data_IF_542046310373
#
_entry.id   IF_542046310373
#
_cell.length_a   1.000
_cell.length_b   1.000
_cell.length_c   1.000
_cell.angle_alpha   90.00
_cell.angle_beta   90.00
_cell.angle_gamma   90.00
#
_symmetry.space_group_name_H-M   'P 1'
#
loop_
_entity.id
_entity.type
_entity.pdbx_description
1 polymer ?
#
# COMPACT_ATOMS: atom_id res chain seq x y z
N UNK A 1 72.96 70.40 -33.73
CA UNK A 1 72.93 69.10 -33.11
C UNK A 1 72.54 69.31 -31.84
N UNK A 2 71.10 68.68 -31.49
CA UNK A 2 70.59 68.46 -30.50
C UNK A 2 69.14 68.30 -30.21
N UNK A 3 68.88 67.51 -30.29
CA UNK A 3 67.50 66.67 -29.75
C UNK A 3 66.83 66.61 -28.99
N UNK A 4 65.91 67.02 -28.66
CA UNK A 4 65.14 67.58 -27.71
C UNK A 4 63.96 66.27 -26.85
N UNK A 5 64.29 65.54 -26.29
CA UNK A 5 63.70 64.36 -26.06
C UNK A 5 62.77 64.19 -24.73
N UNK A 6 61.28 63.60 -25.62
CA UNK A 6 60.22 63.65 -24.66
C UNK A 6 60.37 62.79 -23.50
N UNK A 7 59.85 63.28 -22.63
CA UNK A 7 59.77 63.06 -21.05
C UNK A 7 58.27 61.95 -21.69
N UNK A 8 58.83 60.58 -20.95
CA UNK A 8 57.53 59.69 -21.03
C UNK A 8 57.43 59.78 -19.48
N UNK A 9 56.31 60.08 -19.41
CA UNK A 9 55.50 59.87 -17.97
C UNK A 9 55.30 58.42 -17.35
N UNK A 10 55.67 58.05 -16.10
CA UNK A 10 56.14 56.95 -15.30
C UNK A 10 54.17 57.05 -14.92
N UNK A 11 53.31 55.73 -16.04
CA UNK A 11 52.07 54.86 -15.41
C UNK A 11 52.15 54.16 -14.26
N UNK A 12 53.01 54.53 -13.22
CA UNK A 12 53.39 53.07 -12.67
C UNK A 12 52.34 52.94 -11.28
N UNK A 13 51.44 54.10 -11.19
CA UNK A 13 50.19 53.86 -10.32
C UNK A 13 48.83 53.42 -10.42
N UNK A 14 48.45 53.33 -11.95
CA UNK A 14 47.33 53.08 -12.59
C UNK A 14 47.62 51.45 -13.09
N UNK A 15 49.00 51.15 -13.28
CA UNK A 15 48.86 49.89 -13.40
C UNK A 15 48.85 48.37 -12.18
N UNK A 16 48.88 49.66 -10.95
CA UNK A 16 48.89 48.97 -10.20
C UNK A 16 47.37 48.45 -9.58
N UNK A 17 46.94 49.71 -9.99
CA UNK A 17 45.04 49.80 -9.22
C UNK A 17 44.82 48.61 -10.33
N UNK A 18 44.89 48.79 -11.85
CA UNK A 18 44.36 47.87 -12.36
C UNK A 18 44.57 46.50 -12.46
N UNK A 19 45.62 46.15 -11.86
CA UNK A 19 45.91 45.00 -11.69
C UNK A 19 45.46 44.62 -10.50
N UNK A 20 45.25 45.18 -9.63
CA UNK A 20 44.22 44.67 -8.52
C UNK A 20 43.25 44.78 -9.02
N UNK A 21 42.30 45.62 -10.06
CA UNK A 21 41.50 45.18 -10.20
C UNK A 21 40.91 44.08 -11.07
N UNK A 22 41.96 43.70 -11.51
CA UNK A 22 42.01 42.48 -12.37
C UNK A 22 41.90 41.33 -11.76
N UNK A 23 43.18 40.87 -10.53
CA UNK A 23 42.96 39.76 -9.47
C UNK A 23 41.74 39.86 -8.78
N UNK A 24 41.16 41.15 -8.75
CA UNK A 24 39.94 40.98 -7.73
C UNK A 24 38.28 40.34 -8.32
N UNK A 25 38.61 40.84 -9.91
CA UNK A 25 37.27 40.33 -10.73
C UNK A 25 37.81 38.62 -10.76
N UNK A 26 39.38 38.38 -11.39
CA UNK A 26 39.16 37.04 -11.76
C UNK A 26 39.02 36.24 -10.37
N UNK A 27 39.44 36.33 -8.72
CA UNK A 27 38.86 35.99 -7.67
C UNK A 27 37.60 35.79 -7.54
N UNK A 28 36.63 37.03 -7.99
CA UNK A 28 35.32 36.61 -7.70
C UNK A 28 34.76 35.51 -9.17
N UNK A 29 35.41 35.53 -9.92
CA UNK A 29 34.63 35.03 -10.98
C UNK A 29 35.19 33.12 -11.13
N UNK A 30 36.50 32.72 -10.23
CA UNK A 30 36.98 32.02 -9.72
C UNK A 30 36.03 31.29 -8.53
N UNK A 31 35.58 32.10 -7.54
CA UNK A 31 34.83 31.62 -6.45
C UNK A 31 33.35 31.33 -6.71
N UNK A 32 33.06 32.20 -7.76
CA UNK A 32 31.29 31.80 -8.73
C UNK A 32 31.47 30.55 -9.22
N UNK A 33 32.71 30.19 -9.93
CA UNK A 33 32.61 28.83 -10.79
C UNK A 33 32.45 27.64 -9.39
N UNK A 34 33.98 27.93 -8.73
CA UNK A 34 34.17 26.94 -7.46
C UNK A 34 32.92 26.43 -6.90
N UNK A 35 31.57 27.42 -6.49
CA UNK A 35 30.34 27.05 -5.78
C UNK A 35 29.59 26.51 -6.85
N UNK A 36 29.33 26.78 -8.09
CA UNK A 36 28.74 25.68 -9.12
C UNK A 36 29.25 24.49 -9.51
N UNK A 37 30.29 24.37 -9.28
CA UNK A 37 31.10 23.19 -9.44
C UNK A 37 30.42 22.60 -7.89
N UNK A 38 30.58 22.71 -7.18
CA UNK A 38 30.29 22.04 -6.00
C UNK A 38 28.53 21.86 -6.02
N UNK A 39 28.24 22.41 -6.55
CA UNK A 39 26.41 22.23 -6.77
C UNK A 39 26.26 21.11 -7.25
N UNK A 40 26.85 21.48 -8.79
CA UNK A 40 26.93 20.08 -9.80
C UNK A 40 27.62 18.85 -9.26
N UNK A 41 28.88 18.73 -8.55
CA UNK A 41 29.37 17.45 -7.63
C UNK A 41 28.29 17.24 -7.20
N UNK A 42 27.76 17.58 -6.02
CA UNK A 42 26.61 16.84 -5.38
C UNK A 42 25.79 16.49 -5.84
N UNK A 43 24.98 17.70 -7.09
CA UNK A 43 24.16 17.08 -7.64
C UNK A 43 24.29 15.32 -8.50
N UNK A 44 24.70 15.00 -9.17
CA UNK A 44 25.53 14.29 -9.59
C UNK A 44 25.47 12.85 -8.27
N UNK A 45 26.24 12.96 -7.37
CA UNK A 45 26.41 12.08 -6.17
C UNK A 45 25.24 11.52 -5.77
N UNK A 46 24.47 12.95 -5.72
CA UNK A 46 22.75 12.54 -5.23
C UNK A 46 21.86 11.65 -6.01
N UNK A 47 21.87 11.68 -7.51
CA UNK A 47 21.12 11.26 -8.70
C UNK A 47 22.11 9.82 -8.78
N UNK A 48 23.37 9.43 -8.92
CA UNK A 48 23.94 8.42 -8.43
C UNK A 48 23.54 7.66 -7.72
N UNK A 49 23.65 8.13 -6.64
CA UNK A 49 23.05 7.46 -4.96
C UNK A 49 21.63 7.01 -5.24
N UNK A 50 20.88 7.84 -5.62
CA UNK A 50 19.39 7.02 -5.73
C UNK A 50 19.30 6.31 -7.18
N UNK A 51 20.34 6.60 -8.20
CA UNK A 51 19.90 5.12 -9.05
C UNK A 51 20.44 3.58 -8.57
N UNK A 52 21.86 3.89 -7.53
CA UNK A 52 21.79 2.56 -6.96
C UNK A 52 20.86 2.54 -6.16
N UNK A 53 20.28 3.33 -5.00
CA UNK A 53 19.16 2.64 -4.36
C UNK A 53 17.64 1.83 -5.01
N UNK A 54 17.67 2.54 -6.08
CA UNK A 54 16.85 2.22 -6.65
C UNK A 54 16.49 0.64 -7.48
N UNK A 55 18.37 0.21 -8.16
CA UNK A 55 18.26 -0.98 -8.39
C UNK A 55 18.73 -1.75 -6.82
N UNK A 56 19.20 -1.64 -6.00
CA UNK A 56 19.45 -2.28 -4.61
C UNK A 56 17.64 -2.57 -4.66
N UNK A 57 16.50 -1.76 -4.31
CA UNK A 57 15.23 -1.50 -3.83
C UNK A 57 14.64 -2.89 -5.34
N UNK A 58 14.52 -2.67 -6.80
CA UNK A 58 14.49 -3.61 -7.36
C UNK A 58 15.01 -5.39 -7.51
N UNK A 59 16.16 -5.05 -6.48
CA UNK A 59 16.85 -6.69 -6.26
C UNK A 59 16.36 -6.86 -5.37
N UNK A 60 15.64 -6.46 -4.43
CA UNK A 60 14.87 -6.93 -2.78
C UNK A 60 13.43 -7.29 -3.06
N UNK A 61 12.44 -6.08 -4.87
CA UNK A 61 11.21 -6.48 -4.81
C UNK A 61 11.66 -8.36 -5.35
N UNK A 62 12.53 -8.65 -6.22
CA UNK A 62 12.51 -9.77 -7.13
C UNK A 62 12.99 -11.23 -6.41
N UNK A 63 13.67 -10.44 -5.23
CA UNK A 63 13.82 -12.00 -3.89
C UNK A 63 13.06 -12.03 -3.09
N UNK A 64 11.82 -10.66 -2.70
CA UNK A 64 10.67 -11.19 -2.15
C UNK A 64 9.46 -12.02 -3.22
N UNK A 65 9.39 -11.53 -4.37
CA UNK A 65 8.58 -12.60 -5.19
C UNK A 65 8.75 -13.94 -5.11
N UNK A 66 10.42 -14.54 -5.03
CA UNK A 66 10.73 -15.32 -4.91
C UNK A 66 10.49 -16.18 -3.82
N UNK A 67 10.59 -15.37 -2.52
CA UNK A 67 10.22 -15.95 -1.26
C UNK A 67 8.95 -16.50 -1.34
N UNK A 68 8.08 -15.09 -2.15
CA UNK A 68 6.78 -15.86 -1.68
C UNK A 68 6.40 -17.24 -2.92
N UNK A 69 7.03 -17.29 -3.70
CA UNK A 69 6.79 -18.26 -4.96
C UNK A 69 7.33 -19.93 -4.39
N UNK A 70 8.44 -19.78 -3.70
CA UNK A 70 9.14 -20.57 -2.88
C UNK A 70 8.10 -21.64 -1.67
N UNK A 71 7.68 -20.29 -0.74
CA UNK A 71 6.72 -20.53 0.17
C UNK A 71 5.04 -21.29 -0.53
N UNK A 72 4.69 -20.50 -1.52
CA UNK A 72 3.23 -21.48 -2.16
C UNK A 72 3.91 -22.54 -2.51
N UNK A 73 4.90 -23.10 -3.33
CA UNK A 73 5.45 -24.24 -3.72
C UNK A 73 5.36 -25.21 -2.20
N UNK A 74 6.06 -24.92 -1.39
CA UNK A 74 6.24 -25.38 -0.65
C UNK A 74 4.80 -25.88 0.34
N UNK A 75 3.87 -25.07 0.62
CA UNK A 75 2.98 -25.28 1.24
C UNK A 75 1.33 -24.51 0.95
N UNK A 76 0.67 -25.28 0.59
CA UNK A 76 -0.77 -24.07 0.24
C UNK A 76 -1.20 -23.01 0.95
N UNK A 77 -1.48 -23.30 2.57
CA UNK A 77 -1.84 -22.57 3.78
C UNK A 77 -0.94 -21.56 3.73
N UNK A 78 -1.57 -19.95 3.85
CA UNK A 78 -0.40 -19.52 4.17
C UNK A 78 -0.25 -18.95 5.83
N UNK A 79 0.39 -18.65 6.16
CA UNK A 79 1.16 -18.98 7.68
C UNK A 79 2.02 -17.97 8.07
N UNK A 80 2.05 -17.41 9.35
CA UNK A 80 3.08 -16.44 9.94
C UNK A 80 4.16 -17.04 10.17
N UNK A 81 4.22 -17.91 10.80
CA UNK A 81 5.58 -18.80 10.99
C UNK A 81 6.44 -19.23 9.63
N UNK A 82 6.01 -19.01 8.16
CA UNK A 82 6.62 -19.21 7.40
C UNK A 82 8.18 -18.19 6.99
N UNK A 83 8.72 -18.85 6.08
CA UNK A 83 9.76 -17.29 6.20
C UNK A 83 9.48 -16.36 5.48
N UNK A 84 8.36 -16.49 4.35
CA UNK A 84 8.05 -15.14 4.09
C UNK A 84 7.54 -13.72 4.92
N UNK A 85 7.20 -14.40 6.36
CA UNK A 85 6.79 -13.35 7.51
C UNK A 85 7.90 -12.64 7.74
N UNK A 86 9.39 -13.29 7.60
CA UNK A 86 10.69 -12.66 8.61
C UNK A 86 10.83 -11.51 7.78
N UNK A 87 11.47 -10.58 8.89
CA UNK A 87 11.97 -9.46 7.63
C UNK A 87 13.07 -10.27 6.82
N UNK A 88 13.10 -9.76 5.45
CA UNK A 88 14.14 -9.79 4.29
C UNK A 88 15.15 -8.46 4.41
N UNK A 89 16.48 -9.61 4.67
CA UNK A 89 17.51 -8.73 4.47
C UNK A 89 18.91 -8.80 3.49
N UNK A 90 19.21 -7.94 2.57
CA UNK A 90 20.43 -8.75 1.85
C UNK A 90 21.77 -8.70 2.90
N UNK A 91 22.11 -9.63 3.00
CA UNK A 91 23.49 -10.33 3.29
C UNK A 91 24.90 -9.35 3.22
N UNK A 92 24.63 -8.26 2.07
CA UNK A 92 25.40 -7.39 0.87
C UNK A 92 26.34 -6.31 2.65
N UNK A 93 27.32 -5.84 2.56
CA UNK A 93 28.03 -5.12 3.25
C UNK A 93 27.58 -3.92 2.57
N UNK A 94 27.30 -3.28 1.28
CA UNK A 94 27.41 -1.60 0.57
C UNK A 94 25.92 -1.35 0.22
N UNK A 95 25.04 -2.10 0.36
CA UNK A 95 23.63 -1.38 0.31
C UNK A 95 22.51 -2.38 1.33
N UNK A 96 22.60 -2.30 2.02
CA UNK A 96 21.43 -3.50 2.88
C UNK A 96 20.31 -2.82 2.20
N UNK A 97 19.20 -3.86 1.57
CA UNK A 97 18.48 -3.74 1.45
C UNK A 97 17.20 -4.45 3.01
N UNK A 98 16.46 -3.38 3.40
CA UNK A 98 15.49 -4.02 4.77
C UNK A 98 13.94 -4.10 3.68
N UNK A 99 13.62 -4.89 3.77
CA UNK A 99 11.95 -5.61 3.49
C UNK A 99 11.34 -6.52 4.33
N UNK A 100 9.59 -6.11 4.18
CA UNK A 100 8.97 -6.56 5.07
C UNK A 100 7.74 -7.55 3.87
N UNK A 101 7.52 -8.18 3.98
CA UNK A 101 5.77 -9.03 3.49
C UNK A 101 4.93 -8.59 4.50
N UNK A 102 3.86 -8.27 4.26
CA UNK A 102 2.42 -7.85 4.48
C UNK A 102 1.55 -9.17 3.70
N UNK A 103 0.99 -9.87 4.97
CA UNK A 103 -0.53 -10.31 3.54
C UNK A 103 -1.44 -9.58 4.02
N UNK A 104 -2.05 -8.69 2.83
CA UNK A 104 -3.03 -7.96 2.73
C UNK A 104 -4.86 -8.52 3.50
N UNK A 105 -4.56 -9.97 3.17
CA UNK A 105 -5.68 -10.95 3.53
C UNK A 105 -6.09 -11.06 4.74
N UNK A 106 -4.99 -11.05 5.61
CA UNK A 106 -5.07 -10.97 7.46
C UNK A 106 -6.22 -10.00 7.54
N UNK A 107 -6.27 -8.61 6.23
CA UNK A 107 -6.89 -7.76 6.75
C UNK A 107 -8.54 -7.53 6.38
N UNK A 108 -9.45 -7.10 6.79
CA UNK A 108 -10.58 -6.50 6.03
C UNK A 108 -10.53 -5.88 5.05
N UNK A 109 -10.70 -6.51 3.68
CA UNK A 109 -11.18 -5.93 2.46
C UNK A 109 -12.02 -5.04 2.65
N UNK A 110 -12.05 -3.46 2.07
CA UNK A 110 -12.99 -2.89 1.91
C UNK A 110 -13.58 -3.47 0.38
N UNK A 111 -13.18 -3.64 -0.42
CA UNK A 111 -13.75 -4.14 -1.85
C UNK A 111 -14.96 -5.22 -1.52
N UNK A 112 -14.75 -5.58 -0.07
CA UNK A 112 -16.07 -6.67 -0.07
C UNK A 112 -17.01 -6.57 0.41
N UNK A 113 -16.79 -4.87 0.77
CA UNK A 113 -18.54 -4.31 0.99
C UNK A 113 -19.55 -4.34 -0.16
N UNK A 114 -18.69 -4.74 -1.38
CA UNK A 114 -19.77 -4.47 -2.91
C UNK A 114 -19.41 -5.69 -3.52
N UNK A 115 -20.67 -6.90 -3.98
CA UNK A 115 -20.71 -7.77 -4.25
C UNK A 115 -21.33 -8.18 -5.39
N UNK A 116 -21.21 -8.11 -6.83
CA UNK A 116 -21.82 -8.48 -8.16
C UNK A 116 -22.39 -6.93 -8.18
N UNK A 117 -22.28 -6.17 -8.14
CA UNK A 117 -22.93 -4.85 -7.93
C UNK A 117 -23.79 -4.78 -7.07
N UNK A 118 -23.64 -5.36 -6.27
CA UNK A 118 -25.19 -4.89 -4.78
C UNK A 118 -24.15 -4.69 -3.38
N UNK A 119 -24.51 -4.09 -2.53
CA UNK A 119 -23.64 -3.76 -0.95
C UNK A 119 -24.33 -5.34 -0.20
N UNK A 120 -22.74 -5.57 -0.30
CA UNK A 120 -22.71 -6.51 0.63
C UNK A 120 -23.07 -6.65 2.10
N UNK A 121 -24.53 -6.51 2.67
CA UNK A 121 -25.17 -6.43 4.14
C UNK A 121 -24.10 -6.94 4.82
N UNK A 122 -23.74 -8.29 5.32
CA UNK A 122 -23.27 -8.83 5.88
C UNK A 122 -21.51 -8.17 6.11
N UNK A 123 -20.77 -8.02 4.91
CA UNK A 123 -19.32 -7.48 5.21
C UNK A 123 -20.01 -6.09 5.42
N UNK A 124 -20.80 -4.98 5.41
CA UNK A 124 -21.06 -4.09 6.12
C UNK A 124 -21.15 -3.69 7.92
N UNK A 125 -22.24 -4.39 7.82
CA UNK A 125 -22.08 -4.78 9.50
C UNK A 125 -20.55 -5.12 10.40
N UNK A 126 -19.73 -6.32 8.83
CA UNK A 126 -18.67 -6.43 9.43
C UNK A 126 -17.73 -5.58 9.94
N UNK A 127 -17.79 -4.29 8.90
CA UNK A 127 -16.61 -3.35 9.05
C UNK A 127 -16.99 -2.52 10.06
N UNK A 128 -18.68 -1.95 10.37
CA UNK A 128 -18.83 -1.48 11.15
C UNK A 128 -18.84 -2.18 12.38
N UNK A 129 -18.53 -3.09 12.86
CA UNK A 129 -18.27 -3.46 13.91
C UNK A 129 -16.79 -3.86 13.89
N UNK A 130 -16.01 -4.03 13.06
CA UNK A 130 -14.69 -3.59 13.30
C UNK A 130 -14.53 -2.08 13.73
N UNK A 131 -14.80 -1.17 12.91
CA UNK A 131 -14.72 0.04 13.74
C UNK A 131 -14.81 0.12 15.20
N UNK A 132 -16.27 -0.53 15.71
CA UNK A 132 -16.77 -0.41 16.62
C UNK A 132 -15.63 -0.71 17.86
N UNK A 133 -14.59 -1.83 17.81
CA UNK A 133 -14.20 -2.40 18.57
C UNK A 133 -12.79 -1.39 18.30
N UNK A 134 -12.87 -0.59 17.19
CA UNK A 134 -11.13 0.28 17.19
C UNK A 134 -11.45 1.67 17.61
N UNK A 135 -12.34 1.41 17.95
CA UNK A 135 -13.16 3.29 18.64
C UNK A 135 -13.12 4.05 17.84
N UNK A 136 -13.62 3.89 16.50
CA UNK A 136 -13.81 4.73 15.40
C UNK A 136 -15.72 5.16 15.49
N UNK A 137 -15.86 6.93 15.34
CA UNK A 137 -17.44 6.88 15.31
C UNK A 137 -18.08 6.26 14.23
N UNK A 138 -19.32 5.68 14.59
CA UNK A 138 -19.81 5.13 13.72
C UNK A 138 -20.33 5.79 12.75
N UNK A 139 -20.58 7.00 12.95
CA UNK A 139 -20.34 8.30 11.25
C UNK A 139 -19.29 8.11 10.89
N UNK A 140 -18.19 8.01 11.21
CA UNK A 140 -17.07 8.31 10.10
C UNK A 140 -16.91 6.69 9.44
N UNK A 141 -17.47 5.36 10.19
CA UNK A 141 -17.11 4.69 9.65
C UNK A 141 -18.74 4.24 8.58
N UNK A 142 -19.69 4.88 8.95
CA UNK A 142 -20.53 4.95 7.38
C UNK A 142 -20.57 5.79 6.14
N UNK A 143 -19.59 6.87 6.66
CA UNK A 143 -18.93 7.87 5.49
C UNK A 143 -17.99 6.88 4.59
N UNK A 144 -16.81 6.32 5.58
CA UNK A 144 -16.08 4.98 4.78
C UNK A 144 -16.64 4.53 3.63
N UNK A 145 -17.52 3.66 4.36
CA UNK A 145 -18.04 2.78 3.63
C UNK A 145 -19.02 3.13 2.60
N UNK A 146 -19.83 4.49 2.38
CA UNK A 146 -20.15 5.29 1.66
C UNK A 146 -19.09 5.46 0.41
N UNK A 147 -18.05 6.67 0.42
CA UNK A 147 -17.33 6.47 0.09
C UNK A 147 -16.38 5.17 -0.99
N UNK A 148 -16.41 4.34 -0.30
CA UNK A 148 -16.10 2.72 -0.81
C UNK A 148 -17.37 2.43 -2.06
N UNK A 149 -18.54 2.50 -1.48
CA UNK A 149 -19.89 2.06 -2.53
C UNK A 149 -19.99 2.83 -3.75
N UNK A 150 -19.78 4.40 -3.18
CA UNK A 150 -19.92 5.54 -4.62
C UNK A 150 -18.93 5.08 -5.93
N UNK A 151 -17.47 4.16 -5.36
CA UNK A 151 -16.78 3.67 -6.23
C UNK A 151 -16.66 2.66 -6.88
N UNK A 152 -17.79 2.07 -6.72
CA UNK A 152 -18.52 1.33 -8.32
C UNK A 152 -19.71 1.28 -8.48
N UNK A 153 -19.90 0.63 -9.38
CA UNK A 153 -21.48 1.00 -10.63
C UNK A 153 -22.12 -0.08 -9.32
N UNK A 154 -23.31 0.38 -9.24
CA UNK A 154 -24.61 -0.44 -8.69
C UNK A 154 -26.01 -0.99 -9.63
N UNK A 155 -26.29 -2.22 -9.11
CA UNK A 155 -27.66 -2.15 -9.21
C UNK A 155 -28.82 -1.35 -8.99
N UNK A 156 -29.35 -1.27 -9.46
CA UNK A 156 -30.84 -0.50 -8.90
C UNK A 156 -31.35 -1.01 -7.75
N UNK A 157 -32.14 -0.96 -6.30
CA UNK A 157 -32.95 -1.61 -6.00
C UNK A 157 -34.05 -2.04 -6.90
N UNK A 158 -34.63 -3.08 -6.51
CA UNK A 158 -35.83 -3.31 -7.58
C UNK A 158 -36.82 -2.45 -7.29
N UNK A 159 -36.99 -1.43 -8.51
CA UNK A 159 -38.58 -0.83 -8.16
C UNK A 159 -39.60 -1.60 -7.77
N UNK A 160 -40.82 -1.60 -6.89
CA UNK A 160 -41.70 -2.55 -6.61
C UNK A 160 -42.53 -2.38 -8.11
N UNK A 161 -42.88 -3.67 -7.92
CA UNK A 161 -43.42 -4.18 -9.33
C UNK A 161 -44.50 -3.81 -9.67
N UNK A 162 -44.92 -2.77 -9.07
CA UNK A 162 -46.41 -1.99 -8.76
C UNK A 162 -46.63 -0.63 -9.22
N UNK A 163 -45.85 -0.18 -10.28
CA UNK A 163 -45.73 1.27 -11.00
C UNK A 163 -45.40 0.88 -12.32
N UNK A 164 -47.02 1.00 -13.17
CA UNK A 164 -47.38 0.73 -14.46
C UNK A 164 -46.47 1.40 -15.44
N UNK A 165 -45.37 0.72 -15.98
CA UNK A 165 -45.02 0.85 -17.30
C UNK A 165 -45.76 0.25 -18.56
N UNK A 166 -46.91 0.75 -18.87
CA UNK A 166 -46.85 -0.54 -20.17
C UNK A 166 -45.68 -0.47 -21.14
N UNK A 167 -44.88 -1.23 -21.36
CA UNK A 167 -44.07 -1.85 -22.30
C UNK A 167 -44.31 -3.02 -22.60
N UNK A 168 -45.21 -3.05 -23.95
CA UNK A 168 -45.43 -4.50 -24.76
C UNK A 168 -44.50 -4.80 -25.74
N UNK A 169 -43.67 -5.41 -24.39
CA UNK A 169 -42.01 -5.86 -25.17
C UNK A 169 -41.68 -7.14 -24.45
N UNK A 170 -42.03 -8.50 -25.02
CA UNK A 170 -41.55 -10.09 -24.63
C UNK A 170 -40.92 -9.48 -23.14
N UNK A 171 -41.41 -10.23 -22.03
CA UNK A 171 -41.28 -10.43 -20.88
C UNK A 171 -40.25 -12.09 -20.77
N UNK A 172 -38.98 -11.95 -21.31
CA UNK A 172 -37.55 -12.37 -20.83
C UNK A 172 -36.93 -11.92 -19.98
N UNK A 173 -37.49 -12.64 -18.48
CA UNK A 173 -36.05 -12.76 -17.39
C UNK A 173 -36.72 -11.32 -16.57
N UNK A 174 -37.15 -11.51 -15.51
CA UNK A 174 -37.21 -10.32 -14.63
C UNK A 174 -36.29 -9.35 -14.01
N UNK A 175 -34.83 -10.01 -14.33
CA UNK A 175 -33.43 -9.42 -14.03
C UNK A 175 -33.09 -8.41 -15.40
N UNK A 176 -33.43 -8.82 -16.42
CA UNK A 176 -33.15 -8.42 -17.91
C UNK A 176 -33.05 -6.39 -18.20
N UNK A 177 -33.58 -5.78 -16.68
CA UNK A 177 -33.60 -4.38 -17.65
C UNK A 177 -32.83 -3.12 -16.22
N UNK A 178 -32.31 -3.83 -14.99
CA UNK A 178 -31.83 -2.90 -14.49
C UNK A 178 -30.25 -2.31 -15.14
N UNK A 179 -30.21 -1.18 -15.89
CA UNK A 179 -28.63 -1.16 -16.20
C UNK A 179 -28.16 -0.30 -14.57
N UNK A 180 -27.04 -0.68 -14.32
CA UNK A 180 -26.45 -0.40 -13.49
C UNK A 180 -26.35 1.04 -13.29
N UNK A 181 -26.29 1.80 -12.00
CA UNK A 181 -26.27 2.64 -11.93
C UNK A 181 -24.26 3.11 -11.84
N UNK A 182 -24.21 4.26 -12.76
CA UNK A 182 -22.07 4.45 -12.46
C UNK A 182 -21.73 4.46 -11.28
N UNK A 183 -20.59 3.99 -10.93
CA UNK A 183 -19.77 4.86 -10.01
C UNK A 183 -19.30 6.32 -10.10
N UNK A 184 -19.80 7.08 -9.32
CA UNK A 184 -19.68 8.69 -8.83
C UNK A 184 -17.97 8.82 -8.27
N UNK A 185 -17.39 7.72 -8.15
CA UNK A 185 -15.78 8.45 -7.33
C UNK A 185 -14.79 7.27 -7.76
N UNK A 186 -13.68 7.62 -7.77
CA UNK A 186 -13.09 7.05 -8.34
C UNK A 186 -12.59 6.06 -7.19
N UNK A 187 -12.06 4.59 -8.22
CA UNK A 187 -11.64 3.25 -7.31
C UNK A 187 -10.87 3.48 -5.93
N UNK A 188 -10.74 3.27 -4.57
CA UNK A 188 -9.59 3.40 -3.88
C UNK A 188 -8.26 2.38 -4.45
N UNK A 189 -7.13 2.60 -4.50
CA UNK A 189 -5.69 1.84 -4.27
C UNK A 189 -5.28 1.89 -2.70
N UNK A 190 -5.39 2.85 -1.66
CA UNK A 190 -4.60 2.88 -0.74
C UNK A 190 -5.77 3.42 0.24
N UNK A 191 -5.68 3.12 1.80
CA UNK A 191 -6.16 3.67 2.72
C UNK A 191 -6.03 5.35 2.71
N UNK A 192 -5.22 5.91 2.40
CA UNK A 192 -4.90 7.37 1.70
C UNK A 192 -5.91 8.01 1.11
N UNK A 193 -6.49 7.18 0.09
CA UNK A 193 -7.68 7.73 -0.39
C UNK A 193 -8.87 7.96 -0.11
N UNK A 194 -9.25 7.18 1.63
CA UNK A 194 -9.86 7.81 2.31
C UNK A 194 -9.53 9.39 3.13
N UNK A 195 -8.74 10.05 3.02
CA UNK A 195 -8.54 11.75 2.71
C UNK A 195 -9.46 12.67 2.54
N UNK A 196 -10.08 13.50 3.25
CA UNK A 196 -10.69 14.40 3.16
C UNK A 196 -12.40 14.00 3.26
N UNK A 197 -12.66 12.91 3.33
CA UNK A 197 -13.72 12.69 3.89
C UNK A 197 -13.84 13.04 5.62
N UNK A 198 -14.91 13.73 6.09
CA UNK A 198 -15.34 14.26 7.09
C UNK A 198 -14.83 13.86 8.21
N UNK A 199 -14.32 13.62 9.10
CA UNK A 199 -14.09 12.77 10.37
C UNK A 199 -12.95 11.82 10.12
N UNK A 200 -12.50 11.39 8.63
CA UNK A 200 -11.15 10.84 8.67
C UNK A 200 -10.11 11.51 8.96
N UNK A 201 -9.45 11.62 10.30
CA UNK A 201 -7.87 12.13 10.19
C UNK A 201 -6.83 11.45 9.87
N UNK A 202 -5.61 11.56 10.34
CA UNK A 202 -3.98 10.57 10.29
C UNK A 202 -4.71 9.41 11.31
N UNK A 203 -4.78 10.04 12.67
CA UNK A 203 -5.26 9.02 13.66
C UNK A 203 -6.19 7.43 13.28
N UNK A 204 -7.16 8.08 12.77
CA UNK A 204 -8.26 7.04 12.47
C UNK A 204 -7.70 6.39 11.14
N UNK A 205 -6.62 6.79 10.13
CA UNK A 205 -6.13 5.81 9.20
C UNK A 205 -4.98 4.88 10.13
N UNK A 206 -4.23 5.78 10.65
CA UNK A 206 -3.08 5.05 11.46
C UNK A 206 -4.09 3.93 12.47
N UNK A 207 -5.41 4.28 12.68
CA UNK A 207 -5.75 3.19 13.50
C UNK A 207 -6.47 2.06 12.86
N UNK A 208 -6.87 2.36 11.37
CA UNK A 208 -7.66 1.56 10.45
C UNK A 208 -6.14 0.42 9.80
N UNK A 209 -5.44 1.24 9.60
CA UNK A 209 -4.04 0.63 8.67
C UNK A 209 -3.78 -1.02 9.25
N UNK A 210 -3.17 -1.22 10.23
CA UNK A 210 -3.27 -2.57 11.02
C UNK A 210 -4.30 -3.68 10.74
N UNK A 211 -5.72 -3.57 10.25
CA UNK A 211 -6.89 -4.49 10.10
C UNK A 211 -7.66 -4.20 9.00
N UNK A 212 -7.30 -3.06 7.89
CA UNK A 212 -8.06 -2.81 6.74
C UNK A 212 -7.47 -2.55 5.41
N UNK A 213 -7.58 -3.51 4.62
CA UNK A 213 -6.88 -3.26 3.33
C UNK A 213 -7.81 -3.26 2.17
N UNK A 214 -7.02 -2.50 0.99
CA UNK A 214 -7.73 -2.32 -0.08
C UNK A 214 -7.15 -3.11 -1.47
N UNK A 215 -8.17 -4.19 -2.03
CA UNK A 215 -7.42 -5.23 -2.74
C UNK A 215 -8.37 -4.51 -4.00
N UNK A 216 -7.67 -5.18 -5.62
CA UNK A 216 -8.63 -4.57 -6.48
C UNK A 216 -9.80 -5.59 -6.58
N UNK A 217 -9.98 -7.12 -5.61
CA UNK A 217 -11.36 -8.06 -6.11
C UNK A 217 -11.19 -8.20 -4.44
N UNK A 218 -12.75 -9.04 -4.80
CA UNK A 218 -13.31 -9.50 -3.33
C UNK A 218 -12.33 -10.83 -2.86
N UNK A 219 -11.45 -10.24 -1.46
CA UNK A 219 -11.29 -12.10 -0.52
C UNK A 219 -12.14 -12.41 0.22
N UNK A 220 -11.47 -13.43 0.66
CA UNK A 220 -11.47 -14.08 1.87
C UNK A 220 -10.76 -13.68 2.78
N UNK A 221 -11.13 -13.32 4.03
CA UNK A 221 -9.77 -13.29 5.44
C UNK A 221 -9.17 -14.20 5.31
N UNK A 222 -8.16 -14.51 5.62
CA UNK A 222 -7.11 -15.45 5.80
C UNK A 222 -7.00 -15.82 7.44
N UNK A 223 -7.04 -16.57 8.11
CA UNK A 223 -7.51 -16.67 9.74
C UNK A 223 -6.03 -16.96 10.11
N UNK A 224 -5.02 -17.57 9.34
CA UNK A 224 -3.71 -18.00 9.55
C UNK A 224 -2.91 -16.47 9.99
N UNK A 225 -3.08 -15.29 9.25
CA UNK A 225 -2.69 -14.30 9.38
C UNK A 225 -3.57 -13.23 9.91
N UNK A 226 -4.61 -13.45 10.12
CA UNK A 226 -6.22 -11.92 10.48
C UNK A 226 -5.58 -12.09 12.20
N UNK A 227 -6.01 -10.88 12.69
CA UNK A 227 -5.88 -10.64 13.92
C UNK A 227 -7.43 -10.42 14.67
N UNK A 228 -7.55 -10.95 15.82
CA UNK A 228 -8.51 -11.39 16.64
C UNK A 228 -9.58 -10.30 16.26
N UNK A 229 -9.50 -9.10 16.36
CA UNK A 229 -10.60 -8.24 15.63
C UNK A 229 -10.93 -8.00 14.77
N UNK A 230 -10.33 -8.42 13.42
CA UNK A 230 -10.48 -9.16 11.97
C UNK A 230 -11.40 -10.40 12.21
N UNK A 231 -11.24 -11.21 12.95
CA UNK A 231 -11.65 -12.66 13.12
C UNK A 231 -13.11 -12.14 13.79
N UNK A 232 -13.18 -11.83 14.61
CA UNK A 232 -14.29 -11.37 15.80
C UNK A 232 -15.42 -10.13 14.77
N UNK A 233 -14.72 -9.30 14.09
CA UNK A 233 -15.79 -8.76 12.98
C UNK A 233 -16.28 -9.64 11.87
N UNK A 234 -15.36 -10.83 11.34
CA UNK A 234 -16.01 -11.08 9.89
C UNK A 234 -16.60 -12.35 10.55
N UNK A 235 -16.27 -13.16 11.52
CA UNK A 235 -17.21 -14.25 12.05
C UNK A 235 -18.60 -14.12 12.63
N UNK A 236 -19.44 -14.23 12.23
CA UNK A 236 -21.52 -14.03 13.07
C UNK A 236 -20.97 -14.47 14.23
N UNK A 237 -21.69 -13.87 15.47
CA UNK A 237 -21.05 -13.88 16.81
C UNK A 237 -20.12 -14.37 17.58
N UNK A 238 -19.00 -14.46 16.81
CA UNK A 238 -17.88 -14.71 17.35
C UNK A 238 -17.18 -13.02 18.33
N UNK A 239 -16.64 -13.22 19.57
CA UNK A 239 -16.83 -12.62 20.73
C UNK A 239 -15.56 -12.36 20.47
N UNK A 240 -15.03 -10.61 20.43
CA UNK A 240 -13.36 -10.68 20.79
C UNK A 240 -12.64 -11.16 21.73
N UNK A 241 -12.89 -11.88 22.87
CA UNK A 241 -12.22 -12.57 23.67
C UNK A 241 -12.11 -14.03 22.72
N UNK A 242 -13.22 -14.59 22.58
CA UNK A 242 -12.88 -15.81 22.00
C UNK A 242 -11.96 -15.94 20.62
N UNK A 243 -12.03 -14.64 19.89
CA UNK A 243 -11.17 -14.73 18.89
C UNK A 243 -9.36 -14.73 19.75
N UNK A 244 -9.03 -13.87 20.45
CA UNK A 244 -8.17 -13.93 20.99
C UNK A 244 -7.51 -14.92 21.41
N UNK A 245 -8.22 -16.36 22.15
CA UNK A 245 -8.15 -17.30 22.56
C UNK A 245 -7.55 -18.15 21.65
N UNK A 246 -8.21 -18.16 20.56
CA UNK A 246 -8.39 -18.84 18.99
C UNK A 246 -6.93 -18.11 18.43
N UNK A 247 -6.69 -17.01 18.08
CA UNK A 247 -5.68 -16.41 17.55
C UNK A 247 -4.03 -16.95 18.74
N UNK A 248 -4.15 -16.76 20.09
CA UNK A 248 -3.02 -16.96 20.90
C UNK A 248 -3.01 -18.71 20.57
N UNK A 249 -4.11 -19.90 20.52
CA UNK A 249 -3.67 -21.23 20.32
C UNK A 249 -2.72 -21.42 18.57
N UNK A 250 -3.37 -20.51 17.63
CA UNK A 250 -2.95 -20.28 16.33
C UNK A 250 -1.35 -19.91 16.56
N UNK A 251 -1.14 -18.91 17.19
CA UNK A 251 0.29 -18.77 17.48
C UNK A 251 1.54 -19.48 18.28
N UNK A 252 0.29 -20.37 18.55
CA UNK A 252 1.66 -21.10 19.11
C UNK A 252 2.00 -22.66 18.63
N UNK A 253 1.97 -22.48 17.03
CA UNK A 253 1.86 -23.52 16.52
C UNK A 253 0.87 -24.38 16.11
N UNK A 254 -0.62 -23.75 16.61
CA UNK A 254 -1.84 -24.75 16.03
C UNK A 254 -2.24 -24.17 14.72
N UNK A 255 -1.79 -24.24 13.82
CA UNK A 255 -2.13 -23.10 12.37
C UNK A 255 -3.18 -24.08 11.86
N UNK A 256 -4.29 -23.47 11.40
CA UNK A 256 -5.78 -23.95 10.84
C UNK A 256 -5.15 -24.31 9.34
N UNK A 257 -5.59 -25.93 9.24
CA UNK A 257 -4.89 -26.89 8.56
C UNK A 257 -6.13 -26.49 6.92
N UNK A 258 -7.27 -26.05 7.39
CA UNK A 258 -8.73 -25.34 5.91
C UNK A 258 -9.55 -25.33 6.68
N UNK A 259 -10.61 -24.89 6.14
CA UNK A 259 -11.97 -23.79 6.74
C UNK A 259 -12.61 -24.79 7.58
N UNK A 260 -12.73 -26.07 7.20
CA UNK A 260 -13.54 -26.50 8.51
C UNK A 260 -12.75 -26.86 9.81
N UNK A 261 -11.56 -27.56 9.72
CA UNK A 261 -10.56 -26.82 11.30
C UNK A 261 -10.80 -25.71 11.86
N UNK A 262 -10.98 -24.77 11.15
CA UNK A 262 -11.08 -23.44 11.72
C UNK A 262 -12.86 -23.14 12.43
N UNK A 263 -13.13 -23.76 11.58
CA UNK A 263 -14.99 -23.70 11.93
C UNK A 263 -15.11 -24.86 13.20
N UNK A 264 -14.65 -26.05 13.31
CA UNK A 264 -14.81 -26.42 14.47
C UNK A 264 -14.40 -26.56 15.98
N UNK A 265 -13.20 -25.50 15.27
CA UNK A 265 -12.44 -24.56 16.61
C UNK A 265 -13.19 -23.50 17.33
N UNK A 266 -13.99 -22.77 16.29
CA UNK A 266 -15.33 -21.99 16.84
C UNK A 266 -16.19 -22.21 18.18
N UNK A 267 -16.20 -23.77 17.66
CA UNK A 267 -17.42 -24.47 18.76
C UNK A 267 -18.99 -23.78 18.75
N UNK A 268 -18.90 -23.20 17.24
CA UNK A 268 -20.40 -22.57 17.09
C UNK A 268 -20.94 -23.55 15.88
N UNK A 269 -22.10 -24.53 16.87
CA UNK A 269 -22.56 -25.46 15.92
C UNK A 269 -24.09 -24.65 14.64
N UNK A 270 -24.08 -23.64 15.24
CA UNK A 270 -24.87 -22.93 14.45
C UNK A 270 -24.56 -22.45 13.23
N UNK A 271 -22.94 -22.38 12.81
CA UNK A 271 -22.58 -22.08 11.79
C UNK A 271 -22.42 -22.98 10.65
N UNK A 272 -21.93 -22.75 9.28
CA UNK A 272 -21.74 -23.79 8.26
C UNK A 272 -20.32 -23.04 8.11
N UNK A 273 -19.86 -24.07 6.75
CA UNK A 273 -18.78 -23.58 6.40
C UNK A 273 -18.99 -22.45 5.34
N UNK A 274 -20.22 -22.49 4.67
CA UNK A 274 -20.97 -21.07 3.79
C UNK A 274 -20.77 -20.29 4.48
N UNK A 275 -21.39 -19.71 5.75
CA UNK A 275 -21.40 -18.75 6.44
C UNK A 275 -20.33 -17.93 6.57
N UNK A 276 -18.78 -18.43 6.60
CA UNK A 276 -17.28 -17.95 6.83
C UNK A 276 -16.99 -17.12 5.69
N UNK A 277 -16.77 -15.84 5.15
CA UNK A 277 -16.08 -15.15 4.35
C UNK A 277 -14.64 -15.17 4.96
N UNK A 278 -13.91 -16.48 5.34
CA UNK A 278 -12.72 -16.97 6.22
C UNK A 278 -12.25 -17.81 5.05
N UNK A 279 -10.95 -18.19 5.27
CA UNK A 279 -9.97 -18.51 4.17
C UNK A 279 -8.84 -19.51 5.04
N UNK A 280 -7.93 -19.81 4.40
CA UNK A 280 -6.23 -20.17 4.98
C UNK A 280 -5.02 -20.16 4.18
N UNK A 281 -5.49 -19.24 2.86
CA UNK A 281 -4.84 -18.78 2.05
C UNK A 281 -4.66 -17.15 1.77
N UNK A 282 -3.32 -17.19 0.76
CA UNK A 282 -3.93 -15.44 0.40
C UNK A 282 -2.72 -15.65 -0.47
N UNK A 283 -3.08 -14.63 -1.65
CA UNK A 283 -2.41 -14.22 -2.91
C UNK A 283 -2.17 -12.60 -2.67
N UNK A 284 -2.48 -12.00 -2.48
CA UNK A 284 -2.45 -10.29 -2.07
C UNK A 284 -1.49 -10.29 -1.31
N UNK A 285 -0.24 -9.60 -1.61
CA UNK A 285 1.02 -8.89 -0.25
C UNK A 285 1.47 -7.56 -0.43
N UNK A 286 1.78 -6.62 0.39
CA UNK A 286 2.42 -5.80 0.52
C UNK A 286 3.68 -5.87 0.63
N UNK A 287 4.49 -5.78 -0.13
CA UNK A 287 6.14 -5.29 -0.13
C UNK A 287 6.51 -3.94 0.37
N UNK A 288 6.82 -4.19 1.69
CA UNK A 288 7.79 -2.77 2.36
C UNK A 288 8.95 -2.73 2.27
N UNK A 289 9.81 -2.03 1.36
CA UNK A 289 11.02 -1.96 1.18
C UNK A 289 11.93 -0.76 1.35
N UNK A 290 13.13 -0.94 2.04
CA UNK A 290 14.13 0.32 2.15
C UNK A 290 15.61 -0.20 1.61
N UNK A 291 16.04 0.69 1.27
CA UNK A 291 17.55 0.64 0.62
C UNK A 291 18.22 2.25 1.45
N UNK A 292 19.02 1.66 2.16
CA UNK A 292 20.01 2.85 2.84
C UNK A 292 21.50 2.68 2.35
N UNK A 293 21.94 3.71 1.82
CA UNK A 293 23.40 4.04 1.52
C UNK A 293 23.65 5.80 1.78
N UNK A 294 24.97 5.34 2.89
CA UNK A 294 25.34 6.86 3.37
C UNK A 294 24.39 7.11 4.10
N UNK A 295 23.56 8.51 3.85
CA UNK A 295 22.62 9.46 4.47
C UNK A 295 21.56 9.07 3.85
N UNK A 296 21.32 8.63 3.18
CA UNK A 296 20.21 8.58 2.34
C UNK A 296 19.46 7.41 1.87
N UNK A 297 17.64 7.51 2.60
CA UNK A 297 16.90 6.06 2.36
C UNK A 297 16.49 6.37 1.12
N UNK A 298 15.97 5.39 0.37
CA UNK A 298 14.99 4.83 -0.67
C UNK A 298 14.27 4.17 -0.04
N UNK A 299 12.77 3.95 -0.46
CA UNK A 299 12.04 3.24 0.08
C UNK A 299 11.26 3.13 -1.16
N UNK A 300 10.64 1.71 -1.05
CA UNK A 300 9.37 1.16 -1.89
C UNK A 300 8.47 -0.06 -1.61
N UNK A 301 7.54 0.66 -1.74
CA UNK A 301 5.85 -0.07 -1.34
C UNK A 301 5.63 -1.07 -2.94
N UNK A 302 5.39 -2.39 -2.48
CA UNK A 302 4.87 -2.83 -4.09
C UNK A 302 3.48 -3.85 -3.74
N UNK A 303 2.50 -3.94 -4.63
CA UNK A 303 1.34 -5.05 -4.20
C UNK A 303 1.61 -5.89 -5.16
N UNK A 304 1.77 -7.39 -4.57
CA UNK A 304 1.88 -7.97 -5.20
C UNK A 304 0.80 -9.30 -5.14
N UNK A 305 0.49 -10.10 -6.30
CA UNK A 305 0.12 -11.09 -6.41
C UNK A 305 0.47 -12.25 -6.84
N UNK A 306 0.34 -13.21 -6.20
CA UNK A 306 0.78 -14.63 -5.61
C UNK A 306 -0.20 -15.51 -6.54
N UNK A 307 -0.55 -15.77 -7.78
CA UNK A 307 -1.28 -16.99 -8.52
C UNK A 307 -0.77 -18.44 -7.87
N UNK A 308 -1.19 -19.34 -8.48
CA UNK A 308 -0.92 -20.75 -7.60
C UNK A 308 0.11 -21.38 -9.08
N UNK A 309 0.65 -20.73 -9.90
CA UNK A 309 1.24 -21.29 -10.56
C UNK A 309 2.30 -20.58 -11.74
N UNK A 310 2.24 -19.28 -11.23
CA UNK A 310 3.32 -18.79 -12.11
C UNK A 310 4.11 -17.58 -11.00
N UNK A 311 5.76 -17.47 -11.38
CA UNK A 311 5.89 -16.19 -10.01
C UNK A 311 4.87 -14.65 -9.90
N UNK A 312 5.39 -14.61 -8.68
CA UNK A 312 3.92 -13.73 -8.21
C UNK A 312 4.71 -12.34 -9.34
N UNK A 313 3.25 -11.58 -9.46
CA UNK A 313 3.42 -10.58 -10.16
C UNK A 313 3.34 -9.41 -9.29
N UNK A 314 4.37 -7.98 -10.14
CA UNK A 314 4.03 -7.14 -9.60
C UNK A 314 2.91 -6.33 -10.54
N UNK A 315 1.60 -6.03 -9.57
CA UNK A 315 0.52 -5.25 -9.63
C UNK A 315 0.80 -3.61 -9.76
N UNK A 316 1.38 -2.74 -9.07
CA UNK A 316 1.97 -2.10 -8.84
C UNK A 316 3.16 -1.59 -7.59
N UNK A 317 4.14 -0.62 -7.99
CA UNK A 317 5.32 -0.23 -7.42
C UNK A 317 5.42 1.48 -6.81
N UNK A 318 5.69 1.65 -6.10
CA UNK A 318 5.99 2.97 -5.78
C UNK A 318 7.60 3.39 -4.77
N UNK A 319 8.26 4.14 -5.64
CA UNK A 319 9.25 4.29 -5.37
C UNK A 319 8.83 5.82 -4.13
N UNK A 320 9.52 5.75 -2.76
CA UNK A 320 9.82 6.93 -2.22
C UNK A 320 11.21 7.51 -2.16
N UNK A 321 11.22 8.64 -1.75
CA UNK A 321 12.73 9.34 -1.10
C UNK A 321 12.41 10.05 -0.03
#
# INVERSE_FOLDING_TARGET
MKYASLNVAKQRGMAIISALLIAALVAVIAAGMLTRQSVFTRSLEAEQSRLQGSAVLLGGLELSRQILWDARRKEAPTRLDQPWAQPIKDGSPSASFEGRLEDLQGKFNLRNLIAGERVNARQLRSFEQLCAMLGIDAGVAQRISQRVIAAYPQQEPAQNPGQNRFNSGRVTSPDANANPVPATRPMLRSLDDLRGIQGVNERVLARLAPYVSVIPVSTWVNSNTASAEVLAAVVPGLSLTQAQVLVAERDRGQWFINRGDFLNRLRAPQLSVDDLDVGITSEWFLLHGQARRDKRRVSLDALLYRSESDMPRVIWSRLGV
#
